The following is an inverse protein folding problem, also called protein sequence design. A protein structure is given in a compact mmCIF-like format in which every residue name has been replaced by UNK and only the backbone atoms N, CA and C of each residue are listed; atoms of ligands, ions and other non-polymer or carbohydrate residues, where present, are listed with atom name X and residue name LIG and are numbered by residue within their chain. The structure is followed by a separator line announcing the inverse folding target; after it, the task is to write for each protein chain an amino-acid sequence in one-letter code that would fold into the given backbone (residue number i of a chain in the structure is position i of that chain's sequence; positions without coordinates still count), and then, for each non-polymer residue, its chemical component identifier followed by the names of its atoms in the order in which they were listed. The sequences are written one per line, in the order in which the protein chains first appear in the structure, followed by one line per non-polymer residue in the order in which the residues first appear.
data_IF_988411018508
#
_entry.id   IF_988411018508
#
_cell.length_a   1.000
_cell.length_b   1.000
_cell.length_c   1.000
_cell.angle_alpha   90.00
_cell.angle_beta   90.00
_cell.angle_gamma   90.00
#
_symmetry.space_group_name_H-M   'P 1'
#
loop_
_entity.id
_entity.type
_entity.pdbx_description
1 polymer ?
#
# COMPACT_ATOMS: atom_id res chain seq x y z
N UNK A 1 26.73 -29.06 -3.92
CA UNK A 1 26.05 -28.38 -2.82
C UNK A 1 26.92 -26.84 -3.25
N UNK A 2 26.26 -26.03 -3.80
CA UNK A 2 26.20 -24.50 -4.28
C UNK A 2 26.12 -23.62 -3.03
N UNK A 3 26.98 -22.88 -2.88
CA UNK A 3 26.92 -21.77 -1.82
C UNK A 3 26.24 -20.64 -2.46
N UNK A 4 24.74 -20.49 -2.31
CA UNK A 4 24.14 -19.04 -2.36
C UNK A 4 24.62 -17.91 -1.67
N UNK A 5 25.63 -17.09 -2.77
CA UNK A 5 26.27 -15.70 -2.33
C UNK A 5 25.39 -14.89 -1.41
N UNK A 6 25.49 -14.53 -0.30
CA UNK A 6 24.90 -14.19 1.12
C UNK A 6 24.96 -12.40 -0.02
N UNK A 7 25.46 -11.72 -0.83
CA UNK A 7 25.17 -10.75 -0.96
C UNK A 7 23.69 -10.61 -2.06
N UNK A 8 23.41 -11.15 -2.98
CA UNK A 8 22.49 -11.88 -3.86
C UNK A 8 21.02 -12.21 -3.34
N UNK A 9 21.30 -12.85 -2.16
CA UNK A 9 19.79 -13.19 -1.09
C UNK A 9 19.72 -11.71 -0.30
N UNK A 10 20.40 -10.93 -0.02
CA UNK A 10 20.49 -9.53 0.39
C UNK A 10 19.50 -8.65 0.15
N UNK A 11 19.65 -8.29 -1.38
CA UNK A 11 19.54 -7.90 -2.38
C UNK A 11 18.13 -7.82 -2.83
N UNK A 12 17.82 -9.59 -3.04
CA UNK A 12 16.53 -10.03 -3.18
C UNK A 12 15.84 -9.82 -2.21
N UNK A 13 16.35 -9.47 -1.39
CA UNK A 13 15.59 -9.44 0.48
C UNK A 13 14.75 -7.85 0.53
N UNK A 14 15.79 -7.19 -0.06
CA UNK A 14 15.57 -5.67 0.70
C UNK A 14 14.59 -5.13 -1.02
N UNK A 15 14.74 -5.78 -2.00
CA UNK A 15 13.78 -5.61 -3.18
C UNK A 15 12.49 -6.22 -2.91
N UNK A 16 12.43 -7.13 -2.08
CA UNK A 16 11.03 -7.96 -1.61
C UNK A 16 9.92 -6.98 -0.69
N UNK A 17 11.25 -6.32 0.28
CA UNK A 17 10.69 -6.06 1.15
C UNK A 17 10.61 -4.71 1.02
N UNK A 18 10.99 -3.56 0.15
CA UNK A 18 10.45 -2.80 -0.45
C UNK A 18 9.10 -2.78 -1.43
N UNK A 19 9.34 -3.68 -2.03
CA UNK A 19 7.68 -4.00 -2.72
C UNK A 19 6.50 -4.15 -1.46
N UNK A 20 7.15 -4.53 -0.41
CA UNK A 20 5.86 -5.04 0.83
C UNK A 20 5.47 -3.35 1.60
N UNK A 21 6.44 -3.11 1.70
CA UNK A 21 6.13 -1.18 1.80
C UNK A 21 5.31 -0.67 1.09
N UNK A 22 5.64 -0.58 -0.11
CA UNK A 22 5.24 0.01 -1.16
C UNK A 22 3.45 0.13 -1.40
N UNK A 23 3.28 -1.69 -1.32
CA UNK A 23 1.96 -2.69 -1.34
C UNK A 23 1.16 -2.27 -0.12
N UNK A 24 1.81 -2.15 1.51
CA UNK A 24 0.87 -1.70 2.06
C UNK A 24 1.00 0.02 2.93
N UNK A 25 1.47 0.44 1.69
CA UNK A 25 1.57 2.04 2.23
C UNK A 25 0.00 2.45 2.41
N UNK A 26 -0.97 1.97 1.72
CA UNK A 26 -2.28 2.33 1.63
C UNK A 26 -3.46 1.90 2.38
N UNK A 27 -2.70 0.81 2.78
CA UNK A 27 -3.32 -0.60 3.95
C UNK A 27 -4.04 0.51 5.15
N UNK A 28 -5.17 -0.21 5.41
CA UNK A 28 -5.44 -0.32 6.76
C UNK A 28 -4.96 -1.24 7.83
N UNK A 29 -4.92 -0.90 9.16
CA UNK A 29 -4.47 -2.07 10.14
C UNK A 29 -4.73 -3.08 10.22
N UNK A 30 -6.15 -3.40 10.03
CA UNK A 30 -7.09 -4.74 9.84
C UNK A 30 -6.14 -5.46 8.93
N UNK A 31 -6.61 -5.17 7.62
CA UNK A 31 -6.19 -5.86 6.40
C UNK A 31 -4.23 -6.05 6.08
N UNK A 32 -3.36 -4.80 7.24
CA UNK A 32 -1.75 -5.21 7.10
C UNK A 32 -1.82 -6.44 8.02
N UNK A 33 -2.53 -6.51 9.05
CA UNK A 33 -2.14 -8.39 9.87
C UNK A 33 -2.59 -9.19 9.44
N UNK A 34 -3.73 -9.23 8.65
CA UNK A 34 -4.30 -9.78 7.48
C UNK A 34 -3.45 -10.58 6.47
N UNK A 35 -2.57 -9.78 5.86
CA UNK A 35 -1.80 -9.81 5.30
C UNK A 35 -0.08 -10.31 5.78
N UNK A 36 0.08 -9.66 6.97
CA UNK A 36 0.67 -10.72 8.00
C UNK A 36 0.95 -12.26 7.92
N UNK A 37 -0.64 -12.42 8.48
CA UNK A 37 -0.58 -13.87 8.56
C UNK A 37 -0.98 -14.52 7.18
N UNK A 38 -1.07 -13.92 6.10
CA UNK A 38 -0.68 -14.85 4.50
C UNK A 38 0.58 -14.94 4.49
N UNK A 39 1.44 -14.12 4.34
CA UNK A 39 3.07 -14.04 4.25
C UNK A 39 3.58 -14.76 5.05
N UNK A 40 3.31 -15.16 6.11
CA UNK A 40 4.19 -15.70 7.55
C UNK A 40 3.55 -17.44 7.23
N UNK A 41 2.58 -17.51 6.45
CA UNK A 41 2.15 -18.79 6.39
C UNK A 41 2.52 -19.55 4.64
N UNK A 42 3.25 -18.35 4.14
CA UNK A 42 2.85 -18.90 2.53
C UNK A 42 4.90 -19.14 2.19
N UNK A 43 5.09 -20.38 1.82
CA UNK A 43 6.10 -21.19 1.55
C UNK A 43 6.76 -20.65 0.58
N UNK A 44 6.48 -19.58 -0.15
CA UNK A 44 7.34 -18.36 -1.09
C UNK A 44 7.89 -17.57 -0.28
N UNK A 45 7.18 -16.68 0.44
CA UNK A 45 8.22 -16.14 1.45
C UNK A 45 8.87 -16.79 2.42
N UNK A 46 8.72 -17.86 2.62
CA UNK A 46 9.74 -18.57 3.47
C UNK A 46 10.90 -18.69 2.40
N UNK A 47 11.22 -18.68 1.02
CA UNK A 47 12.62 -18.55 0.52
C UNK A 47 13.48 -17.72 0.81
N UNK A 48 13.27 -16.56 0.60
CA UNK A 48 13.51 -15.61 0.73
C UNK A 48 13.64 -14.90 2.11
N UNK A 49 13.09 -15.26 3.24
CA UNK A 49 12.76 -14.68 4.71
C UNK A 49 12.75 -15.70 5.75
N UNK A 50 13.41 -15.29 6.38
CA UNK A 50 13.10 -15.95 7.64
C UNK A 50 11.69 -15.17 8.80
N UNK A 51 10.81 -16.30 9.71
CA UNK A 51 9.96 -15.76 10.27
C UNK A 51 10.36 -14.32 11.11
N UNK A 52 10.79 -14.60 11.88
CA UNK A 52 11.69 -13.19 12.83
C UNK A 52 12.16 -12.14 11.36
N UNK A 53 12.42 -12.04 10.64
CA UNK A 53 12.60 -10.93 9.69
C UNK A 53 11.60 -10.83 9.36
N UNK A 54 10.29 -11.49 8.75
CA UNK A 54 9.66 -11.03 8.57
C UNK A 54 8.48 -10.69 9.65
N UNK A 55 8.77 -10.90 10.70
CA UNK A 55 8.03 -10.18 11.60
C UNK A 55 8.43 -8.81 11.80
N UNK A 56 9.98 -8.60 12.36
CA UNK A 56 10.03 -7.19 12.19
C UNK A 56 9.80 -6.01 10.99
N UNK A 57 9.85 -6.97 9.58
CA UNK A 57 9.07 -6.35 8.67
C UNK A 57 7.68 -5.77 8.52
N UNK A 58 6.90 -6.46 9.24
CA UNK A 58 5.02 -6.02 9.49
C UNK A 58 5.75 -5.41 11.07
N UNK A 59 6.65 -5.50 11.94
CA UNK A 59 6.88 -4.87 12.89
C UNK A 59 6.75 -3.42 12.65
N UNK A 60 7.42 -2.97 11.58
CA UNK A 60 7.77 -1.67 11.05
C UNK A 60 6.71 -0.86 10.26
N UNK A 61 6.72 -2.04 9.61
CA UNK A 61 5.27 -1.48 8.67
C UNK A 61 3.84 -1.02 9.40
N UNK A 62 3.45 -1.77 10.43
CA UNK A 62 2.27 -1.39 11.44
C UNK A 62 2.70 -0.74 12.37
N UNK A 63 4.26 -0.45 13.20
CA UNK A 63 4.15 1.23 13.71
C UNK A 63 3.91 2.45 12.52
N UNK A 64 4.13 2.24 11.45
CA UNK A 64 4.03 3.15 10.29
C UNK A 64 3.08 3.45 10.15
N UNK A 65 1.92 2.43 10.07
CA UNK A 65 0.24 2.79 9.77
C UNK A 65 -0.19 3.43 11.14
N UNK A 66 0.21 3.11 12.19
CA UNK A 66 -0.34 3.37 13.42
C UNK A 66 -0.16 4.59 13.55
N UNK A 67 1.07 5.24 13.48
CA UNK A 67 1.49 6.33 13.68
C UNK A 67 0.52 7.23 12.70
N UNK A 68 0.04 7.26 11.64
CA UNK A 68 -1.20 7.54 10.79
C UNK A 68 -2.01 7.24 11.01
N UNK A 69 -2.48 6.14 11.83
CA UNK A 69 -3.94 6.57 12.69
C UNK A 69 -4.17 7.19 13.30
N UNK A 70 -3.03 7.17 14.59
CA UNK A 70 -3.04 8.42 14.75
C UNK A 70 -2.68 8.08 16.78
N UNK A 71 -2.03 8.50 17.05
CA UNK A 71 -2.31 8.48 18.78
C UNK A 71 -3.07 8.36 19.80
N UNK A 72 -3.81 9.14 19.99
CA UNK A 72 -4.93 9.61 20.10
C UNK A 72 -6.28 8.11 19.94
N UNK A 73 -6.30 7.80 18.54
CA UNK A 73 -6.88 7.30 18.40
C UNK A 73 -6.70 5.38 19.12
N UNK A 74 -5.39 5.29 18.75
CA UNK A 74 -4.74 4.05 19.13
C UNK A 74 -4.73 3.51 20.72
N UNK A 75 -4.67 5.29 21.56
CA UNK A 75 -5.29 4.78 23.03
C UNK A 75 -6.97 4.44 23.19
N UNK A 76 -7.72 5.32 22.77
CA UNK A 76 -8.57 4.17 22.92
C UNK A 76 -9.07 3.33 22.24
N UNK A 77 -8.55 2.77 21.38
CA UNK A 77 -8.48 1.54 20.86
C UNK A 77 -7.55 0.64 21.83
N UNK A 78 -6.39 1.02 22.73
CA UNK A 78 -6.24 -0.04 23.82
C UNK A 78 -7.50 0.23 24.44
N UNK A 79 -8.26 0.88 25.09
CA UNK A 79 -8.85 0.91 26.45
C UNK A 79 -10.09 -0.11 25.74
N UNK A 80 -10.14 -0.43 24.45
CA UNK A 80 -11.23 -1.10 23.64
C UNK A 80 -10.30 -2.64 23.41
N UNK A 81 -8.86 -3.15 24.24
CA UNK A 81 -8.66 -3.96 23.66
C UNK A 81 -8.58 -4.15 22.09
N UNK A 82 -8.18 -3.53 21.35
CA UNK A 82 -8.10 -3.02 19.83
C UNK A 82 -9.07 -3.83 19.22
N UNK A 83 -9.97 -3.78 19.69
CA UNK A 83 -11.19 -4.79 18.44
C UNK A 83 -11.47 -3.97 17.57
N UNK A 84 -11.43 -2.76 17.29
CA UNK A 84 -11.70 -1.65 16.01
C UNK A 84 -10.36 -1.83 14.68
N UNK A 85 -9.00 -2.46 15.17
CA UNK A 85 -8.37 -2.63 14.61
C UNK A 85 -8.15 -4.21 14.33
N UNK A 86 -9.07 -5.15 15.02
CA UNK A 86 -8.71 -6.64 14.56
C UNK A 86 -9.35 -7.11 12.94
N UNK A 87 -8.74 -8.06 11.93
CA UNK A 87 -9.36 -8.47 11.22
C UNK A 87 -10.72 -9.02 11.47
N UNK A 88 -11.77 -8.83 11.11
CA UNK A 88 -12.79 -9.87 10.48
C UNK A 88 -12.77 -11.42 10.52
N UNK A 89 -12.68 -12.09 11.84
CA UNK A 89 -12.20 -13.25 11.73
C UNK A 89 -11.60 -13.53 12.65
N UNK A 90 -11.91 -15.11 13.31
CA UNK A 90 -11.27 -15.70 14.73
C UNK A 90 -9.95 -16.22 14.49
N UNK A 91 -9.39 -16.74 13.42
CA UNK A 91 -7.94 -17.10 13.02
C UNK A 91 -6.95 -16.20 14.02
N UNK A 92 -6.12 -16.88 14.43
CA UNK A 92 -4.31 -15.93 14.44
C UNK A 92 -5.16 -14.63 15.75
N UNK A 93 -6.07 -14.52 15.96
CA UNK A 93 -6.55 -13.46 16.72
C UNK A 93 -5.45 -13.00 17.95
N UNK A 94 -5.01 -14.04 18.40
CA UNK A 94 -4.25 -14.04 20.07
C UNK A 94 -2.77 -13.26 19.56
N UNK A 95 -2.28 -13.73 18.72
CA UNK A 95 -1.20 -13.21 17.70
C UNK A 95 -1.14 -11.59 17.44
N UNK A 96 -2.42 -11.31 16.71
CA UNK A 96 -2.58 -10.34 16.30
C UNK A 96 -2.96 -9.31 17.40
N UNK A 97 -3.48 -9.45 18.62
CA UNK A 97 -3.40 -8.87 19.61
C UNK A 97 -2.31 -8.63 20.33
N UNK A 98 -1.42 -9.63 20.29
CA UNK A 98 0.45 -9.56 20.95
C UNK A 98 0.72 -8.17 20.17
N UNK A 99 0.86 -8.93 19.13
CA UNK A 99 1.58 -7.58 17.76
C UNK A 99 1.15 -6.07 18.33
N UNK A 100 0.03 -6.08 18.32
CA UNK A 100 -0.67 -4.62 18.59
C UNK A 100 -0.07 -3.96 19.78
N UNK A 101 -0.33 -4.80 20.92
CA UNK A 101 -0.23 -4.34 22.32
C UNK A 101 1.29 -4.25 22.43
N UNK A 102 2.36 -4.67 21.70
CA UNK A 102 3.98 -4.50 21.93
C UNK A 102 3.90 -3.32 21.16
N UNK A 103 3.57 -3.48 20.54
CA UNK A 103 4.10 -1.87 19.59
C UNK A 103 2.59 -0.78 20.07
N UNK A 104 1.89 -0.64 21.00
CA UNK A 104 1.10 0.09 21.77
C UNK A 104 2.19 0.43 22.47
N UNK A 105 2.60 -0.78 23.27
CA UNK A 105 3.65 -0.65 24.40
C UNK A 105 5.03 0.31 24.34
N UNK A 106 5.22 -0.24 22.75
CA UNK A 106 6.68 0.81 22.53
C UNK A 106 6.24 2.08 21.79
N UNK A 107 4.96 2.82 21.54
CA UNK A 107 4.03 4.24 21.73
C UNK A 107 3.85 4.68 22.63
N UNK A 108 3.05 4.31 23.44
CA UNK A 108 2.42 5.04 24.36
C UNK A 108 2.88 4.39 25.94
N UNK A 109 4.13 3.87 26.14
CA UNK A 109 4.45 3.32 27.01
C UNK A 109 3.82 1.98 27.50
N UNK A 110 3.89 1.44 28.51
CA UNK A 110 2.95 0.17 29.37
C UNK A 110 1.49 0.62 29.54
N UNK A 111 0.84 -0.20 29.59
CA UNK A 111 -0.88 0.43 29.96
C UNK A 111 -0.63 0.79 31.23
N UNK A 112 -1.18 2.05 31.88
CA UNK A 112 -0.72 2.60 33.32
C UNK A 112 -2.01 2.00 34.05
N UNK A 113 -1.65 0.38 34.54
CA UNK A 113 -2.18 -0.10 35.62
C UNK A 113 -2.58 0.99 36.67
N UNK A 114 -3.90 0.96 36.81
CA UNK A 114 -4.23 2.32 38.42
C UNK A 114 -3.31 1.30 39.20
N UNK A 115 -3.44 2.63 40.63
CA UNK A 115 -2.55 2.16 41.39
C UNK A 115 -2.86 0.54 42.46
N UNK A 116 -4.23 0.53 42.55
CA UNK A 116 -4.49 -0.56 43.00
C UNK A 116 -4.76 -1.81 42.09
N UNK A 117 -4.55 -1.70 40.93
CA UNK A 117 -4.25 -3.30 39.65
C UNK A 117 -2.45 -3.66 40.18
N UNK A 118 -1.83 -2.12 39.96
CA UNK A 118 -0.37 -2.42 40.28
C UNK A 118 0.23 -2.46 41.48
N UNK A 119 -0.57 -2.51 42.91
CA UNK A 119 -0.62 -2.77 44.40
C UNK A 119 -0.97 -4.19 44.27
N UNK A 120 -2.59 -4.74 43.89
CA UNK A 120 -2.89 -6.39 43.47
C UNK A 120 -1.77 -7.09 43.07
N UNK A 121 -0.96 -6.85 41.74
CA UNK A 121 -0.26 -7.66 41.24
C UNK A 121 0.95 -7.28 42.19
N UNK A 122 1.95 -6.52 42.46
CA UNK A 122 2.57 -6.45 43.26
C UNK A 122 2.52 -7.70 44.39
N UNK A 123 1.27 -7.33 45.22
CA UNK A 123 0.66 -8.32 46.12
C UNK A 123 1.00 -9.69 45.80
N UNK A 124 0.08 -10.38 44.64
CA UNK A 124 0.28 -11.60 43.98
C UNK A 124 1.21 -12.11 44.22
N UNK A 125 2.24 -11.02 43.13
CA UNK A 125 3.63 -11.81 43.17
C UNK A 125 4.17 -11.91 44.42
N UNK A 126 4.42 -11.00 45.61
CA UNK A 126 4.83 -11.52 46.79
C UNK A 126 3.99 -12.64 47.66
N UNK A 127 2.59 -12.78 47.34
CA UNK A 127 2.30 -14.38 47.56
C UNK A 127 2.97 -15.23 46.77
N UNK A 128 2.95 -14.84 45.46
CA UNK A 128 3.22 -16.52 44.58
C UNK A 128 5.24 -16.45 45.02
N UNK A 129 5.73 -15.42 45.43
CA UNK A 129 7.42 -15.75 45.36
C UNK A 129 7.32 -16.57 47.09
N UNK A 130 6.34 -16.52 48.01
CA UNK A 130 6.50 -17.36 49.04
C UNK A 130 6.93 -16.36 50.30
N UNK A 131 6.82 -16.36 51.70
CA UNK A 131 7.54 -15.48 52.41
C UNK A 131 9.39 -16.54 52.55
N UNK A 132 9.91 -16.06 51.86
CA UNK A 132 11.69 -16.57 51.81
C UNK A 132 12.34 -15.92 53.25
N UNK A 133 12.77 -16.86 53.84
CA UNK A 133 13.20 -16.41 55.38
C UNK A 133 14.60 -15.63 55.23
N UNK A 134 14.66 -14.16 55.94
CA UNK A 134 15.88 -13.25 55.82
C UNK A 134 17.19 -14.44 55.73
N UNK A 135 17.70 -14.00 54.92
CA UNK A 135 19.26 -14.44 54.57
C UNK A 135 20.16 -14.38 55.66
N UNK A 136 20.82 -15.37 56.38
CA UNK A 136 21.74 -15.25 57.31
C UNK A 136 22.90 -14.05 57.29
N UNK A 137 23.06 -13.33 58.13
CA UNK A 137 24.04 -12.57 57.90
C UNK A 137 25.50 -12.85 57.68
N UNK A 138 26.15 -12.79 56.64
CA UNK A 138 27.40 -12.89 56.36
C UNK A 138 28.21 -11.17 56.35
N UNK A 139 29.42 -11.55 56.77
CA UNK A 139 29.73 -10.17 57.45
C UNK A 139 31.19 -9.80 56.26
N UNK A 140 30.31 -8.34 56.37
CA UNK A 140 31.12 -7.08 55.64
C UNK A 140 32.68 -7.38 54.94
N UNK A 141 33.01 -7.39 53.81
CA UNK A 141 34.53 -7.02 53.38
C UNK A 141 34.44 -6.00 51.93
N UNK A 142 34.74 -4.82 52.42
CA UNK A 142 34.52 -3.89 50.93
C UNK A 142 35.74 -3.90 50.37
N UNK A 143 35.69 -3.68 49.71
CA UNK A 143 36.60 -2.91 48.54
C UNK A 143 35.79 -2.18 46.78
N UNK A 144 36.52 -1.02 46.37
CA UNK A 144 35.84 0.37 46.17
C UNK A 144 35.73 0.55 44.73
N UNK A 145 35.14 1.45 44.60
CA UNK A 145 34.46 1.75 43.35
C UNK A 145 35.63 2.25 42.75
N UNK A 146 35.11 2.01 41.31
CA UNK A 146 36.05 2.39 39.88
C UNK A 146 34.56 3.18 38.78
N UNK A 147 35.08 4.48 38.59
CA UNK A 147 34.65 5.45 37.41
C UNK A 147 34.78 4.95 35.95
N UNK A 148 34.35 5.34 35.25
CA UNK A 148 34.87 4.55 34.04
C UNK A 148 35.87 5.80 33.33
N UNK A 149 36.42 5.22 32.20
CA UNK A 149 37.35 6.08 31.43
C UNK A 149 36.83 6.23 29.99
N UNK A 150 37.24 7.74 28.99
CA UNK A 150 36.18 8.25 28.72
C UNK A 150 36.55 8.21 26.63
N UNK A 151 35.48 8.96 26.40
CA UNK A 151 35.05 9.10 24.75
C UNK A 151 37.00 10.01 24.41
N UNK A 152 37.20 10.54 23.02
CA UNK A 152 37.50 10.94 22.06
C UNK A 152 39.15 11.32 22.16
N UNK A 153 39.70 10.99 21.10
CA UNK A 153 39.79 11.70 19.61
C UNK A 153 40.94 11.23 18.60
N UNK A 154 40.64 10.92 18.12
CA UNK A 154 41.90 11.59 16.22
C UNK A 154 42.63 10.23 16.12
N UNK A 155 43.30 9.84 15.01
CA UNK A 155 44.33 10.07 14.32
C UNK A 155 44.00 9.66 12.90
N UNK A 156 44.43 10.24 11.67
CA UNK A 156 43.57 10.22 10.18
C UNK A 156 45.05 9.26 9.97
N UNK A 157 44.87 8.64 8.78
CA UNK A 157 46.10 8.32 7.94
C UNK A 157 45.05 8.11 6.48
N UNK A 158 45.79 8.73 5.60
CA UNK A 158 45.48 8.91 3.98
C UNK A 158 46.32 8.54 3.06
N UNK A 159 45.65 7.61 2.15
CA UNK A 159 46.69 6.93 0.57
C UNK A 159 46.36 6.66 -0.05
N UNK A 160 46.70 6.90 -1.47
CA UNK A 160 46.61 6.41 -2.27
C UNK A 160 45.31 5.75 -4.08
N UNK A 161 45.20 6.64 -4.64
CA UNK A 161 44.42 5.89 -5.60
C UNK A 161 45.38 4.84 -6.71
N UNK A 162 44.58 4.09 -7.18
CA UNK A 162 44.77 3.69 -8.78
C UNK A 162 43.63 3.37 -9.44
N UNK A 163 43.82 3.97 -11.04
CA UNK A 163 42.79 3.84 -12.05
C UNK A 163 42.32 2.81 -13.04
N UNK A 164 41.50 2.29 -13.28
CA UNK A 164 41.11 1.08 -13.82
C UNK A 164 39.81 1.25 -14.85
N UNK A 165 39.42 1.54 -15.89
CA UNK A 165 38.67 1.46 -16.98
C UNK A 165 38.10 -0.30 -17.03
N UNK A 166 37.12 -0.15 -17.47
CA UNK A 166 35.86 -1.09 -18.13
C UNK A 166 34.29 -1.28 -18.59
N UNK A 167 33.99 -0.31 -19.22
CA UNK A 167 32.73 -0.98 -19.75
C UNK A 167 32.57 -2.07 -20.14
N UNK A 168 31.29 -3.03 -20.61
CA UNK A 168 30.62 -2.79 -22.16
C UNK A 168 29.02 -3.46 -21.98
N UNK A 169 28.66 -2.80 -22.84
CA UNK A 169 27.65 -3.05 -24.21
C UNK A 169 26.42 -3.50 -23.38
N UNK A 170 25.27 -3.06 -23.68
CA UNK A 170 23.92 -3.83 -24.41
C UNK A 170 24.46 -5.19 -25.08
N UNK A 171 23.37 -6.19 -25.05
CA UNK A 171 22.64 -7.28 -25.65
C UNK A 171 21.31 -7.05 -25.01
N UNK A 172 20.39 -6.90 -26.13
CA UNK A 172 19.34 -7.18 -26.38
C UNK A 172 18.95 -9.01 -27.12
N UNK A 173 17.94 -9.32 -27.18
CA UNK A 173 16.89 -10.11 -27.97
C UNK A 173 16.67 -11.49 -27.46
N UNK A 174 15.27 -11.87 -27.98
CA UNK A 174 13.73 -11.09 -28.39
C UNK A 174 12.95 -12.14 -27.49
N UNK A 175 11.71 -11.94 -27.62
CA UNK A 175 10.67 -12.86 -27.54
C UNK A 175 10.70 -14.38 -27.83
N UNK A 176 9.12 -15.19 -27.55
CA UNK A 176 7.99 -15.73 -28.19
C UNK A 176 7.01 -15.77 -26.73
N UNK A 177 5.73 -15.66 -26.93
CA UNK A 177 5.05 -15.50 -27.67
C UNK A 177 3.91 -16.07 -27.34
N UNK A 178 2.25 -15.25 -27.25
CA UNK A 178 1.42 -16.03 -27.43
C UNK A 178 0.09 -15.37 -26.28
N UNK A 179 -0.95 -14.39 -26.22
CA UNK A 179 -1.82 -14.35 -27.59
C UNK A 179 -3.08 -13.71 -27.23
N UNK A 180 -3.51 -12.87 -27.42
CA UNK A 180 -4.68 -12.12 -27.45
C UNK A 180 -4.32 -10.60 -28.31
N UNK A 181 -5.69 -10.78 -29.81
CA UNK A 181 -5.70 -10.19 -30.58
C UNK A 181 -5.49 -8.83 -30.48
N UNK A 182 -5.11 -8.43 -31.51
CA UNK A 182 -4.90 -6.73 -31.51
C UNK A 182 -6.07 -6.43 -32.98
N UNK A 183 -6.92 -5.43 -32.65
CA UNK A 183 -7.55 -4.46 -33.46
C UNK A 183 -6.04 -3.72 -34.10
N UNK A 184 -6.08 -3.41 -35.27
CA UNK A 184 -5.54 -2.48 -36.19
C UNK A 184 -5.01 -1.52 -35.14
N UNK A 185 -4.02 -1.22 -34.80
CA UNK A 185 -3.05 0.00 -34.64
C UNK A 185 -3.66 1.14 -35.93
N UNK A 186 -4.68 1.95 -35.16
CA UNK A 186 -4.53 3.41 -35.96
C UNK A 186 -3.29 4.30 -35.57
N UNK A 187 -2.69 4.64 -36.74
CA UNK A 187 -1.66 5.81 -35.90
C UNK A 187 -1.98 6.73 -35.54
N UNK A 188 -2.14 7.05 -34.37
CA UNK A 188 -2.26 8.24 -33.52
C UNK A 188 -1.54 9.48 -34.07
N UNK A 189 -1.97 10.33 -34.49
CA UNK A 189 -1.58 11.20 -34.99
C UNK A 189 -1.06 12.23 -33.86
N UNK A 190 -1.79 12.67 -32.60
CA UNK A 190 -1.20 13.49 -32.04
C UNK A 190 -1.66 12.95 -30.27
N UNK A 191 -0.69 13.74 -29.54
CA UNK A 191 -0.48 13.40 -27.96
C UNK A 191 -2.14 13.06 -27.53
N UNK A 192 -2.90 14.03 -27.22
CA UNK A 192 -4.62 13.73 -26.65
C UNK A 192 -5.14 12.92 -26.74
N UNK A 193 -5.04 12.35 -28.40
CA UNK A 193 -5.83 11.14 -28.82
C UNK A 193 -5.71 10.07 -27.99
N UNK A 194 -3.90 9.77 -28.13
CA UNK A 194 -3.24 8.79 -27.53
C UNK A 194 -3.27 8.69 -26.10
N UNK A 195 -3.09 9.89 -25.66
CA UNK A 195 -3.29 9.98 -24.06
C UNK A 195 -4.81 9.15 -23.67
N UNK A 196 -6.07 9.60 -24.31
CA UNK A 196 -7.18 9.20 -24.08
C UNK A 196 -7.29 8.03 -23.96
N UNK A 197 -7.16 7.00 -25.27
CA UNK A 197 -7.27 6.25 -25.73
C UNK A 197 -6.51 5.30 -24.75
N UNK A 198 -5.14 5.65 -24.56
CA UNK A 198 -4.58 4.72 -24.01
C UNK A 198 -5.06 4.55 -22.07
N UNK A 199 -5.16 5.43 -21.58
CA UNK A 199 -5.78 5.50 -20.04
C UNK A 199 -6.85 4.88 -20.02
N UNK A 200 -8.01 5.33 -21.69
CA UNK A 200 -9.50 4.46 -21.58
C UNK A 200 -9.22 2.92 -21.62
N UNK A 201 -8.22 2.76 -22.64
CA UNK A 201 -8.29 0.95 -22.97
C UNK A 201 -7.67 -0.07 -21.87
N UNK A 202 -6.56 1.29 -21.24
CA UNK A 202 -5.95 0.37 -20.04
C UNK A 202 -6.92 0.05 -18.71
N UNK A 203 -7.59 1.10 -18.39
CA UNK A 203 -9.00 1.53 -17.19
C UNK A 203 -9.61 0.12 -17.70
N UNK A 204 -10.08 -0.08 -18.70
CA UNK A 204 -11.16 -0.79 -19.31
C UNK A 204 -10.31 -2.26 -19.25
N UNK A 205 -9.00 -2.72 -19.35
CA UNK A 205 -8.83 -3.98 -19.37
C UNK A 205 -8.58 -4.39 -17.70
N UNK A 206 -8.36 -3.24 -17.06
CA UNK A 206 -8.28 -3.82 -15.19
C UNK A 206 -10.03 -4.08 -14.65
N UNK A 207 -11.02 -2.73 -15.46
CA UNK A 207 -12.22 -3.22 -15.12
C UNK A 207 -12.83 -4.65 -15.42
N UNK A 208 -12.39 -4.95 -16.82
CA UNK A 208 -12.91 -6.42 -17.17
C UNK A 208 -12.66 -7.60 -16.51
N UNK A 209 -10.95 -7.38 -15.73
CA UNK A 209 -10.81 -8.77 -14.56
C UNK A 209 -11.65 -9.03 -13.89
N UNK A 210 -12.49 -7.67 -13.42
CA UNK A 210 -13.47 -7.85 -12.17
C UNK A 210 -15.25 -8.12 -12.59
N UNK A 211 -14.90 -7.95 -13.66
CA UNK A 211 -16.08 -8.07 -14.04
C UNK A 211 -16.82 -9.62 -14.75
N UNK A 212 -18.37 -9.69 -13.41
CA UNK A 212 -19.10 -10.87 -13.53
C UNK A 212 -19.19 -11.49 -15.01
N UNK A 213 -19.38 -12.66 -15.44
CA UNK A 213 -19.58 -13.44 -16.72
C UNK A 213 -21.18 -13.78 -16.58
N UNK A 214 -21.67 -14.42 -15.10
CA UNK A 214 -22.54 -14.99 -15.06
C UNK A 214 -24.24 -14.03 -15.04
N UNK A 215 -25.27 -14.77 -14.43
CA UNK A 215 -26.52 -13.91 -14.49
C UNK A 215 -26.36 -13.39 -12.73
N UNK A 216 -25.93 -12.81 -12.82
CA UNK A 216 -26.85 -11.80 -11.32
C UNK A 216 -28.03 -12.59 -10.69
N UNK A 217 -28.41 -13.42 -9.79
CA UNK A 217 -30.10 -13.72 -9.49
C UNK A 217 -30.74 -13.06 -8.45
N UNK A 218 -30.85 -11.33 -9.45
CA UNK A 218 -31.90 -10.43 -8.74
C UNK A 218 -31.04 -10.09 -7.31
N UNK A 219 -29.57 -10.07 -7.49
CA UNK A 219 -28.48 -9.24 -6.56
C UNK A 219 -28.07 -7.88 -6.81
N UNK A 220 -28.10 -6.98 -6.48
CA UNK A 220 -27.54 -5.74 -6.91
C UNK A 220 -26.03 -5.87 -7.09
N UNK A 221 -25.42 -5.81 -7.82
CA UNK A 221 -23.87 -5.74 -7.62
C UNK A 221 -23.13 -4.42 -7.25
N UNK A 222 -22.07 -4.84 -6.69
CA UNK A 222 -20.97 -3.69 -6.13
C UNK A 222 -20.38 -3.21 -8.21
N UNK A 223 -20.43 -2.30 -8.14
CA UNK A 223 -20.26 -1.66 -9.22
C UNK A 223 -18.99 -1.69 -9.82
N UNK A 224 -18.10 -1.99 -9.13
CA UNK A 224 -16.48 -3.04 -9.93
C UNK A 224 -17.12 -4.30 -10.08
N UNK A 225 -17.91 -5.26 -9.80
CA UNK A 225 -18.42 -6.44 -10.69
C UNK A 225 -19.45 -6.02 -11.71
N UNK A 226 -19.93 -4.74 -11.84
CA UNK A 226 -20.89 -4.64 -12.76
C UNK A 226 -20.33 -4.83 -14.28
N UNK A 227 -21.10 -5.67 -15.26
CA UNK A 227 -20.49 -5.38 -16.72
C UNK A 227 -20.30 -4.62 -17.93
N UNK A 228 -20.97 -2.87 -16.91
CA UNK A 228 -21.59 -1.93 -17.66
C UNK A 228 -20.84 -0.85 -16.81
N UNK A 229 -20.03 -0.83 -15.80
CA UNK A 229 -19.53 -0.01 -15.23
C UNK A 229 -18.24 0.42 -16.43
N UNK A 230 -17.36 -0.34 -16.92
CA UNK A 230 -16.34 0.45 -17.64
C UNK A 230 -16.62 0.65 -18.62
N UNK A 231 -18.09 0.67 -19.44
CA UNK A 231 -18.72 2.18 -20.08
C UNK A 231 -18.81 3.30 -19.80
N UNK A 232 -19.36 3.10 -18.93
CA UNK A 232 -19.75 4.64 -17.60
C UNK A 232 -18.59 5.01 -17.24
N UNK A 233 -17.85 4.27 -17.17
CA UNK A 233 -16.37 4.61 -15.87
C UNK A 233 -15.51 5.64 -17.28
N UNK A 234 -15.20 4.58 -18.61
CA UNK A 234 -15.13 5.28 -19.42
C UNK A 234 -15.48 7.00 -19.75
N UNK A 235 -16.66 7.03 -20.03
CA UNK A 235 -17.40 8.14 -20.18
C UNK A 235 -17.34 9.54 -19.30
N UNK A 236 -16.88 9.12 -18.03
CA UNK A 236 -16.44 9.82 -16.52
C UNK A 236 -14.75 10.53 -17.13
N UNK A 237 -14.21 9.27 -17.48
CA UNK A 237 -13.21 9.82 -17.81
C UNK A 237 -12.91 11.21 -18.82
N UNK A 238 -13.03 10.45 -20.20
CA UNK A 238 -13.48 11.41 -20.90
C UNK A 238 -13.89 12.62 -20.77
N UNK A 239 -15.42 12.43 -20.38
CA UNK A 239 -16.07 13.61 -20.28
C UNK A 239 -15.22 15.31 -19.15
N UNK A 240 -15.01 14.30 -17.81
CA UNK A 240 -14.80 14.84 -16.71
C UNK A 240 -13.15 15.04 -16.52
N UNK A 241 -12.22 13.96 -16.49
CA UNK A 241 -10.90 13.51 -15.81
C UNK A 241 -10.14 14.23 -17.13
N UNK A 242 -10.04 13.57 -18.31
CA UNK A 242 -8.81 13.95 -18.65
C UNK A 242 -8.59 14.65 -19.46
N UNK A 243 -9.98 15.33 -19.69
CA UNK A 243 -9.85 16.78 -20.81
C UNK A 243 -8.82 17.85 -20.09
N UNK A 244 -9.51 17.82 -18.63
CA UNK A 244 -8.84 18.60 -17.11
C UNK A 244 -7.42 18.56 -16.56
N UNK A 245 -7.07 16.72 -17.44
CA UNK A 245 -5.24 17.09 -16.79
C UNK A 245 -5.05 17.17 -18.15
N UNK A 246 -5.42 17.39 -18.92
CA UNK A 246 -4.68 17.45 -20.47
C UNK A 246 -4.17 18.83 -19.91
N UNK A 247 -5.26 19.88 -20.25
CA UNK A 247 -4.72 21.46 -19.65
C UNK A 247 -3.89 21.57 -18.43
N UNK A 248 -3.33 21.11 -17.96
CA UNK A 248 -2.40 21.58 -16.98
C UNK A 248 -0.70 21.74 -17.58
N UNK A 249 -0.36 22.40 -17.17
CA UNK A 249 1.08 23.04 -17.62
C UNK A 249 1.92 21.90 -17.44
N UNK A 250 1.75 20.31 -16.43
CA UNK A 250 2.94 19.29 -16.58
C UNK A 250 2.64 18.90 -16.92
N UNK A 251 1.18 18.25 -17.80
CA UNK A 251 0.39 17.65 -18.78
C UNK A 251 1.07 17.93 -20.13
N UNK A 252 1.23 19.19 -20.38
CA UNK A 252 1.60 19.50 -21.50
C UNK A 252 2.94 19.79 -21.74
N UNK A 253 3.83 20.07 -20.95
CA UNK A 253 5.36 19.51 -20.65
C UNK A 253 5.38 17.95 -20.94
N UNK A 254 4.54 17.17 -20.71
CA UNK A 254 5.04 15.88 -20.60
C UNK A 254 4.65 15.66 -22.16
N UNK A 255 3.43 16.42 -22.81
CA UNK A 255 3.27 15.63 -24.27
C UNK A 255 3.98 16.32 -24.86
N UNK A 256 5.07 17.53 -24.66
CA UNK A 256 5.90 17.80 -25.57
C UNK A 256 7.95 17.47 -25.09
N UNK A 257 7.70 16.45 -24.48
CA UNK A 257 9.28 15.69 -23.84
C UNK A 257 9.53 14.63 -24.47
N UNK A 258 8.67 13.69 -25.13
CA UNK A 258 8.63 12.32 -25.88
C UNK A 258 7.94 13.06 -27.52
N UNK A 259 8.51 11.53 -28.35
CA UNK A 259 7.86 11.94 -30.06
C UNK A 259 6.82 10.17 -29.60
N UNK A 260 5.44 11.17 -29.08
CA UNK A 260 4.71 10.26 -28.81
C UNK A 260 4.12 9.36 -29.69
N UNK A 261 4.34 9.99 -31.23
CA UNK A 261 4.15 8.89 -32.29
C UNK A 261 4.89 7.70 -32.32
N UNK A 262 6.65 7.82 -31.81
CA UNK A 262 7.35 6.68 -32.08
C UNK A 262 7.11 5.92 -30.65
N UNK A 263 7.09 6.39 -29.39
CA UNK A 263 6.78 5.75 -28.03
C UNK A 263 6.16 5.31 -28.00
N UNK A 264 4.77 5.72 -27.91
CA UNK A 264 3.39 5.17 -28.81
C UNK A 264 3.00 4.96 -27.21
N UNK A 265 1.72 4.13 -26.32
CA UNK A 265 1.10 4.34 -25.27
C UNK A 265 2.00 3.01 -24.23
N UNK A 266 2.80 2.59 -24.61
CA UNK A 266 3.56 1.86 -23.79
C UNK A 266 4.11 2.43 -22.95
N UNK A 267 4.77 3.55 -23.40
CA UNK A 267 5.63 4.41 -22.73
C UNK A 267 4.66 5.10 -21.83
N UNK A 268 3.57 5.77 -21.97
CA UNK A 268 2.47 6.30 -21.17
C UNK A 268 2.48 5.53 -19.65
N UNK A 269 1.91 4.25 -20.41
CA UNK A 269 2.15 3.22 -18.75
C UNK A 269 2.78 2.81 -18.41
N UNK A 270 4.60 2.94 -18.76
CA UNK A 270 5.64 2.73 -18.26
C UNK A 270 5.60 4.05 -16.81
N UNK A 271 5.47 5.00 -17.61
CA UNK A 271 5.83 6.81 -16.71
C UNK A 271 4.43 6.38 -15.89
N UNK A 272 3.20 6.08 -15.71
CA UNK A 272 2.23 5.25 -14.92
C UNK A 272 2.33 4.75 -13.82
N UNK A 273 3.12 3.42 -14.18
CA UNK A 273 3.49 2.39 -13.43
C UNK A 273 4.79 2.80 -12.83
N UNK A 274 5.96 3.86 -13.07
CA UNK A 274 7.12 4.14 -12.81
C UNK A 274 6.90 4.29 -11.06
N UNK A 275 7.73 3.90 -10.57
CA UNK A 275 7.81 4.90 -8.78
C UNK A 275 8.57 5.85 -8.70
N UNK A 276 8.28 7.23 -10.12
CA UNK A 276 8.65 7.86 -9.54
C UNK A 276 8.50 8.85 -8.56
N UNK A 277 8.71 9.89 -7.98
CA UNK A 277 7.87 10.48 -6.51
C UNK A 277 7.23 11.66 -7.06
N UNK A 278 7.53 12.35 -8.56
CA UNK A 278 6.54 13.17 -9.08
C UNK A 278 5.96 13.07 -10.16
N UNK A 279 5.27 11.71 -10.30
CA UNK A 279 4.71 11.33 -11.81
C UNK A 279 3.40 12.34 -11.82
N UNK A 280 3.37 12.92 -12.64
CA UNK A 280 2.69 14.27 -13.40
C UNK A 280 1.25 13.89 -13.51
N UNK A 281 1.13 12.40 -14.33
CA UNK A 281 -0.14 11.60 -14.75
C UNK A 281 -0.78 11.26 -13.56
N UNK A 282 -0.04 10.39 -12.41
CA UNK A 282 -0.89 10.37 -11.25
C UNK A 282 -0.91 11.13 -10.39
N UNK A 283 -0.31 12.36 -10.06
CA UNK A 283 -0.65 13.65 -9.56
C UNK A 283 -1.72 14.71 -9.51
N UNK A 284 -1.67 14.76 -10.96
CA UNK A 284 -2.94 15.39 -12.20
C UNK A 284 -4.04 14.31 -11.46
N UNK A 285 -4.02 12.96 -12.04
CA UNK A 285 -5.44 11.74 -11.64
C UNK A 285 -5.91 12.29 -10.37
N UNK A 286 -5.00 11.88 -9.27
CA UNK A 286 -5.37 12.01 -7.49
C UNK A 286 -6.28 13.54 -7.41
N UNK A 287 -5.30 14.55 -8.30
CA UNK A 287 -6.48 16.21 -8.31
C UNK A 287 -7.34 16.15 -8.65
N UNK A 288 -7.78 15.54 -9.87
CA UNK A 288 -9.09 15.80 -10.36
C UNK A 288 -10.23 14.93 -9.48
N UNK A 289 -9.57 13.54 -9.28
CA UNK A 289 -10.90 12.06 -8.12
C UNK A 289 -11.19 12.90 -7.25
N UNK A 290 -10.17 14.04 -6.23
CA UNK A 290 -10.27 14.50 -5.07
C UNK A 290 -11.04 15.60 -5.79
N UNK A 291 -11.02 16.32 -6.57
CA UNK A 291 -12.15 17.42 -6.45
C UNK A 291 -13.37 17.39 -6.78
N UNK A 292 -13.90 16.03 -6.65
CA UNK A 292 -15.30 15.35 -6.84
C UNK A 292 -15.72 15.08 -5.60
N UNK A 293 -14.85 15.70 -4.60
CA UNK A 293 -15.61 15.21 -2.94
C UNK A 293 -16.16 16.82 -2.60
N UNK A 294 -17.51 16.69 -2.05
CA UNK A 294 -17.68 17.73 -1.53
C UNK A 294 -17.25 18.51 -0.77
N UNK A 295 -17.03 20.16 -0.70
CA UNK A 295 -16.02 20.26 -0.07
C UNK A 295 -16.94 20.56 0.97
N UNK A 296 -16.28 20.36 2.13
CA UNK A 296 -16.13 20.58 3.74
C UNK A 296 -16.99 21.98 3.89
N UNK A 297 -18.43 22.11 4.02
CA UNK A 297 -18.76 23.18 4.90
C UNK A 297 -18.02 24.26 6.07
N UNK A 298 -17.45 25.43 5.48
CA UNK A 298 -16.88 25.76 6.37
C UNK A 298 -17.80 26.63 7.59
N UNK A 299 -17.92 25.92 8.88
CA UNK A 299 -18.54 26.96 9.74
C UNK A 299 -19.50 27.81 9.37
N UNK A 300 -21.10 28.11 8.70
CA UNK A 300 -22.13 28.89 8.39
C UNK A 300 -22.28 29.19 7.35
N UNK A 301 -21.40 28.88 6.21
CA UNK A 301 -21.46 28.78 5.02
C UNK A 301 -22.43 27.13 3.80
N UNK A 302 -23.21 27.36 3.50
CA UNK A 302 -23.55 26.19 2.19
C UNK A 302 -22.00 25.97 2.05
N UNK A 303 -21.56 24.65 1.80
CA UNK A 303 -21.01 24.20 1.07
C UNK A 303 -20.74 24.57 -0.86
N UNK A 304 -19.74 25.38 -1.17
CA UNK A 304 -20.27 25.47 -2.91
C UNK A 304 -20.86 23.85 -3.56
N UNK A 305 -21.62 23.66 -4.31
CA UNK A 305 -22.07 22.94 -4.86
C UNK A 305 -20.83 22.73 -6.42
N UNK A 306 -20.24 21.29 -6.88
CA UNK A 306 -19.48 21.69 -7.89
C UNK A 306 -20.30 21.88 -8.94
N UNK A 307 -19.98 22.78 -9.98
CA UNK A 307 -21.10 23.41 -10.70
C UNK A 307 -21.10 22.18 -11.47
N UNK A 308 -22.71 21.84 -12.10
CA UNK A 308 -23.47 20.83 -12.76
C UNK A 308 -22.99 20.35 -13.61
N UNK A 309 -21.61 21.23 -14.39
CA UNK A 309 -21.15 20.76 -15.73
C UNK A 309 -19.89 19.57 -15.50
N UNK A 310 -19.74 19.90 -14.06
CA UNK A 310 -18.39 19.27 -13.94
C UNK A 310 -18.38 18.07 -12.69
N UNK A 311 -19.82 17.60 -12.84
CA UNK A 311 -19.94 16.94 -11.65
C UNK A 311 -20.27 15.18 -12.53
N UNK A 312 -19.50 14.73 -11.85
CA UNK A 312 -19.85 13.26 -12.13
C UNK A 312 -20.92 12.25 -11.73
N UNK A 313 -21.39 12.37 -11.01
CA UNK A 313 -22.19 11.87 -10.07
C UNK A 313 -23.71 11.39 -10.41
N UNK A 314 -24.43 12.35 -10.93
CA UNK A 314 -25.14 12.10 -11.95
C UNK A 314 -25.69 10.83 -13.08
N UNK A 315 -24.22 11.18 -13.96
CA UNK A 315 -23.84 9.92 -14.81
C UNK A 315 -24.14 8.51 -14.39
N UNK A 316 -23.21 8.63 -13.16
CA UNK A 316 -23.02 7.04 -12.48
C UNK A 316 -24.00 6.92 -12.25
N UNK A 317 -24.96 7.31 -10.61
CA UNK A 317 -26.40 7.14 -10.37
C UNK A 317 -27.53 6.62 -12.12
N UNK A 318 -27.53 7.26 -12.94
CA UNK A 318 -28.12 6.82 -13.63
C UNK A 318 -28.01 5.32 -14.71
N UNK A 319 -26.87 5.26 -14.73
CA UNK A 319 -26.26 4.07 -15.19
C UNK A 319 -26.62 2.92 -14.28
N UNK A 320 -26.11 2.95 -12.95
CA UNK A 320 -26.47 2.32 -12.04
C UNK A 320 -27.75 1.67 -11.82
N UNK A 321 -28.71 2.94 -12.26
CA UNK A 321 -30.28 2.64 -11.86
C UNK A 321 -30.35 1.45 -13.20
N UNK A 322 -30.24 2.40 -14.64
CA UNK A 322 -30.51 1.36 -15.91
C UNK A 322 -29.76 -0.08 -15.50
N UNK A 323 -28.91 -0.10 -15.20
CA UNK A 323 -28.70 -1.76 -15.15
C UNK A 323 -28.24 -2.47 -13.60
N UNK A 324 -29.00 -1.77 -13.00
CA UNK A 324 -29.20 -2.40 -11.73
C UNK A 324 -28.19 -3.22 -10.28
N UNK A 325 -26.91 -1.88 -10.17
CA UNK A 325 -25.93 -2.40 -9.59
C UNK A 325 -25.76 -0.61 -8.75
N UNK A 326 -24.98 -0.94 -7.46
CA UNK A 326 -25.11 -0.37 -6.42
C UNK A 326 -23.86 0.87 -7.07
N UNK A 327 -23.98 1.95 -7.03
CA UNK A 327 -23.49 3.02 -8.05
C UNK A 327 -22.18 3.59 -7.23
N UNK A 328 -21.07 3.63 -7.47
CA UNK A 328 -19.85 4.46 -6.95
C UNK A 328 -20.42 5.66 -5.86
N UNK A 329 -20.21 6.03 -4.90
CA UNK A 329 -20.25 7.41 -4.63
C UNK A 329 -19.09 8.15 -3.88
N UNK A 330 -18.88 9.19 -3.13
CA UNK A 330 -17.74 9.75 -2.48
C UNK A 330 -16.74 9.42 -1.44
N UNK A 331 -17.75 8.18 -1.15
CA UNK A 331 -16.66 7.20 -0.08
C UNK A 331 -15.71 6.22 -1.02
N UNK A 332 -16.41 5.89 -2.34
CA UNK A 332 -15.65 5.26 -3.27
C UNK A 332 -14.57 6.04 -4.22
N UNK A 333 -14.13 7.33 -3.98
CA UNK A 333 -12.79 7.64 -4.45
C UNK A 333 -11.84 7.25 -4.81
N UNK A 334 -11.63 6.62 -3.75
CA UNK A 334 -10.30 6.06 -3.30
C UNK A 334 -10.08 4.68 -4.02
N UNK A 335 -11.26 3.86 -4.70
CA UNK A 335 -11.29 2.96 -5.38
C UNK A 335 -11.11 3.20 -6.66
N UNK A 336 -12.12 4.00 -6.92
CA UNK A 336 -12.10 4.75 -8.44
C UNK A 336 -10.68 5.16 -8.71
N UNK A 337 -10.01 6.10 -8.20
CA UNK A 337 -8.83 6.18 -8.34
C UNK A 337 -7.66 5.20 -8.08
N UNK A 338 -8.01 3.94 -7.75
CA UNK A 338 -6.67 3.11 -8.02
C UNK A 338 -7.17 2.17 -9.22
N UNK A 339 -7.99 2.03 -9.97
CA UNK A 339 -7.83 1.79 -11.17
C UNK A 339 -6.83 1.47 -11.81
N UNK A 340 -6.49 2.81 -12.31
CA UNK A 340 -5.35 3.26 -13.15
C UNK A 340 -3.87 2.66 -12.42
N UNK A 341 -4.12 2.68 -11.45
CA UNK A 341 -2.47 2.09 -10.30
C UNK A 341 -2.21 0.40 -10.47
N UNK A 342 -3.49 -0.20 -10.64
CA UNK A 342 -3.26 -2.04 -10.57
C UNK A 342 -3.06 -2.40 -11.84
N UNK A 343 -1.85 -2.84 -11.76
CA UNK A 343 -1.19 -3.36 -12.76
C UNK A 343 -1.93 -4.61 -13.33
N UNK A 344 -1.85 -4.44 -14.19
CA UNK A 344 -3.20 -5.43 -15.24
C UNK A 344 -2.77 -6.98 -15.06
N UNK A 345 -1.50 -7.28 -15.19
CA UNK A 345 -1.03 -8.47 -16.03
C UNK A 345 -0.76 -9.38 -14.61
N UNK A 346 -0.09 -8.21 -13.04
CA UNK A 346 -0.04 -9.04 -11.85
C UNK A 346 -1.73 -9.62 -11.57
N UNK A 347 -2.81 -8.60 -11.66
CA UNK A 347 -4.64 -9.14 -10.85
C UNK A 347 -4.48 -10.12 -11.79
N UNK A 348 -4.63 -9.97 -13.06
CA UNK A 348 -4.96 -11.33 -14.12
C UNK A 348 -4.37 -13.08 -13.50
N UNK A 349 -3.41 -12.41 -12.94
CA UNK A 349 -2.34 -13.42 -12.98
C UNK A 349 -3.06 -14.60 -11.69
N UNK A 350 -2.87 -13.61 -10.38
CA UNK A 350 -3.68 -13.85 -9.16
C UNK A 350 -5.14 -14.09 -9.01
N UNK A 351 -5.99 -13.39 -9.88
CA UNK A 351 -7.07 -13.81 -10.39
C UNK A 351 -7.77 -15.25 -10.91
N UNK A 352 -6.57 -15.75 -12.13
CA UNK A 352 -6.32 -16.85 -12.23
C UNK A 352 -5.88 -18.05 -11.38
N UNK A 353 -4.89 -17.89 -10.55
CA UNK A 353 -4.92 -18.76 -9.65
C UNK A 353 -5.62 -18.83 -8.33
N UNK A 354 -6.56 -17.74 -8.26
CA UNK A 354 -7.36 -18.03 -7.61
C UNK A 354 -8.68 -18.67 -7.63
N UNK A 355 -8.79 -18.36 -9.24
CA UNK A 355 -9.82 -19.76 -9.97
C UNK A 355 -9.37 -20.94 -10.32
N UNK A 356 -7.89 -21.32 -9.79
CA UNK A 356 -7.99 -22.76 -9.90
C UNK A 356 -7.93 -23.52 -8.41
N UNK A 357 -8.13 -22.34 -7.49
CA UNK A 357 -8.53 -22.49 -6.09
C UNK A 357 -10.03 -23.05 -5.41
N UNK A 358 -10.90 -22.79 -6.11
CA UNK A 358 -12.25 -22.60 -6.15
C UNK A 358 -13.03 -23.18 -7.03
#
# INVERSE_FOLDING_TARGET
MTGSDPREGAKTFEAKVASLIAATRHLEIPHILMLRRMTLRDPEARKWANEKQLGVVFSVILTKSIERYGVDKLKLARDRNFQPLLPAGGDGRDEDLRVLADIATQLLGPPQMTEAESAQAGFHALLTRGAVAPPLRTIRTQAPVREPPPLFAAQLGAGSDRMGKMMPKFQMSPAQGGSGANEPDKPFTDFPTLFDDTICAYTEKILSIFRITGPSKGIRLPFLLSPEFGVVYREVLTKFILPQMRSTRHMQTLAHSYNWAEVGGEKLIEIMQGSEVNNPILHNWDGRWAAFRAPKAVKGKKAPSPKPDDNPWPLLREDATRYNYEPPTEANIILLQDVIRYEADVLAKCWRELTQLY
#
